data_IF_951563247836
#
_entry.id   IF_951563247836
#
_cell.length_a   1.000
_cell.length_b   1.000
_cell.length_c   1.000
_cell.angle_alpha   90.00
_cell.angle_beta   90.00
_cell.angle_gamma   90.00
#
_symmetry.space_group_name_H-M   'P 1'
#
loop_
_entity.id
_entity.type
_entity.pdbx_description
1 polymer ?
#
# COMPACT_ATOMS: atom_id res chain seq x y z
N UNK A 1 -11.79 9.96 -25.19
CA UNK A 1 -13.06 9.33 -24.52
C UNK A 1 -12.18 7.98 -23.65
N UNK A 2 -11.06 7.15 -24.13
CA UNK A 2 -10.51 6.17 -23.81
C UNK A 2 -9.67 6.39 -22.77
N UNK A 3 -8.53 7.67 -22.89
CA UNK A 3 -7.57 8.01 -21.87
C UNK A 3 -8.59 8.23 -20.42
N UNK A 4 -9.80 8.78 -20.51
CA UNK A 4 -10.66 8.96 -18.83
C UNK A 4 -11.03 7.58 -18.02
N UNK A 5 -11.25 6.94 -19.43
CA UNK A 5 -11.59 5.62 -19.03
C UNK A 5 -10.78 4.86 -18.36
N UNK A 6 -9.35 5.29 -19.04
CA UNK A 6 -8.13 4.46 -18.22
C UNK A 6 -7.49 4.85 -17.01
N UNK A 7 -7.90 6.46 -17.28
CA UNK A 7 -7.37 7.18 -15.73
C UNK A 7 -8.13 6.85 -14.57
N UNK A 8 -9.13 7.00 -15.05
CA UNK A 8 -10.60 6.11 -13.84
C UNK A 8 -10.22 4.75 -13.49
N UNK A 9 -9.88 3.51 -14.43
CA UNK A 9 -9.31 2.34 -14.03
C UNK A 9 -8.19 2.89 -13.06
N UNK A 10 -7.22 2.93 -13.79
CA UNK A 10 -5.74 3.25 -12.91
C UNK A 10 -5.97 3.91 -11.40
N UNK A 11 -6.78 4.88 -10.84
CA UNK A 11 -7.11 6.06 -10.04
C UNK A 11 -7.63 4.51 -8.83
N UNK A 12 -8.72 3.77 -9.48
CA UNK A 12 -9.29 2.48 -8.71
C UNK A 12 -8.05 1.72 -8.49
N UNK A 13 -7.15 1.09 -9.05
CA UNK A 13 -6.66 0.63 -8.50
C UNK A 13 -5.49 0.37 -7.85
N UNK A 14 -4.74 1.97 -7.92
CA UNK A 14 -3.86 2.79 -7.05
C UNK A 14 -5.02 2.90 -5.55
N UNK A 15 -5.62 3.00 -5.39
CA UNK A 15 -6.86 3.25 -3.92
C UNK A 15 -6.64 1.96 -3.55
N UNK A 16 -7.18 0.72 -4.61
CA UNK A 16 -6.98 -0.53 -3.88
C UNK A 16 -5.65 -1.25 -3.38
N UNK A 17 -4.86 -1.06 -4.23
CA UNK A 17 -3.21 -1.82 -3.80
C UNK A 17 -3.00 -0.30 -2.59
N UNK A 18 -3.40 0.66 -2.30
CA UNK A 18 -2.68 1.42 -1.42
C UNK A 18 -3.35 0.71 -0.21
N UNK A 19 -5.32 0.39 0.04
CA UNK A 19 -5.44 -0.39 1.55
C UNK A 19 -5.17 -1.54 1.30
N UNK A 20 -4.33 -2.79 0.38
CA UNK A 20 -4.20 -3.29 0.82
C UNK A 20 -2.68 -3.21 1.25
N UNK A 21 -1.72 -2.79 0.66
CA UNK A 21 -0.70 -2.55 2.12
C UNK A 21 -0.72 -1.90 3.55
N UNK A 22 -1.84 -0.72 3.31
CA UNK A 22 -2.19 -0.54 4.61
C UNK A 22 -2.72 -1.45 5.50
N UNK A 23 -3.59 -2.84 5.21
CA UNK A 23 -3.69 -4.02 5.27
C UNK A 23 -2.63 -4.84 6.53
N UNK A 24 -1.75 -4.99 5.26
CA UNK A 24 -0.19 -5.70 5.35
C UNK A 24 -0.07 -4.81 6.74
N UNK A 25 0.70 -3.77 6.89
CA UNK A 25 1.16 -2.66 7.83
C UNK A 25 0.31 -3.19 8.98
N UNK A 26 -0.95 -3.40 9.40
CA UNK A 26 -2.42 -3.34 10.26
C UNK A 26 -2.02 -4.70 10.61
N UNK A 27 -1.49 -5.69 10.09
CA UNK A 27 -1.84 -6.91 10.35
C UNK A 27 0.05 -6.88 11.47
N UNK A 28 0.91 -6.15 10.98
CA UNK A 28 1.79 -6.13 11.96
C UNK A 28 1.63 -5.04 13.20
N UNK A 29 0.72 -4.62 13.56
CA UNK A 29 0.28 -4.59 15.02
C UNK A 29 0.21 -5.52 16.14
N UNK A 30 -0.36 -6.24 16.31
CA UNK A 30 -0.64 -7.46 17.27
C UNK A 30 0.83 -7.83 17.49
N UNK A 31 1.48 -7.72 17.13
CA UNK A 31 3.28 -8.24 16.74
C UNK A 31 4.02 -7.52 17.33
N UNK A 32 3.60 -6.12 17.73
CA UNK A 32 4.95 -5.17 18.36
C UNK A 32 4.77 -5.70 19.84
N UNK A 33 3.72 -6.10 20.41
CA UNK A 33 3.56 -6.53 21.78
C UNK A 33 4.16 -7.41 21.94
N UNK A 34 4.70 -8.82 20.88
CA UNK A 34 5.40 -9.78 21.37
C UNK A 34 6.41 -9.88 22.07
N UNK A 35 6.80 -10.81 22.87
CA UNK A 35 8.43 -10.72 23.34
C UNK A 35 9.07 -12.02 22.57
N UNK A 36 8.77 -12.23 21.66
CA UNK A 36 9.70 -13.36 20.51
C UNK A 36 10.30 -12.76 20.15
N UNK A 37 11.50 -12.39 19.80
CA UNK A 37 12.21 -11.95 18.48
C UNK A 37 11.64 -12.30 17.26
N UNK A 38 11.27 -13.81 16.85
CA UNK A 38 10.79 -13.97 16.03
C UNK A 38 9.89 -13.35 15.26
N UNK A 39 8.69 -13.38 16.12
CA UNK A 39 7.39 -12.56 16.18
C UNK A 39 7.44 -11.37 15.36
N UNK A 40 8.43 -10.45 15.90
CA UNK A 40 9.12 -9.02 15.47
C UNK A 40 9.50 -8.82 14.08
N UNK A 41 10.49 -9.51 13.74
CA UNK A 41 11.61 -9.89 12.86
C UNK A 41 10.21 -10.35 11.64
N UNK A 42 9.47 -11.95 12.28
CA UNK A 42 8.38 -12.24 10.85
C UNK A 42 7.56 -10.92 10.89
N UNK A 43 7.23 -9.91 11.50
CA UNK A 43 6.01 -8.69 11.20
C UNK A 43 6.73 -7.95 10.68
N UNK A 44 8.07 -7.53 10.68
CA UNK A 44 8.75 -6.59 9.47
C UNK A 44 8.73 -7.33 8.17
N UNK A 45 8.64 -7.84 7.74
CA UNK A 45 8.25 -8.29 6.39
C UNK A 45 6.61 -7.80 5.70
N UNK A 46 5.87 -7.85 5.83
CA UNK A 46 4.73 -7.82 5.80
C UNK A 46 4.44 -6.12 6.00
N UNK A 47 4.83 -5.88 6.80
CA UNK A 47 5.18 -3.79 7.51
C UNK A 47 5.73 -3.15 5.66
N UNK A 48 6.99 -4.12 5.73
CA UNK A 48 7.94 -3.45 4.72
C UNK A 48 7.28 -3.48 3.41
N UNK A 49 7.19 -4.68 3.02
CA UNK A 49 5.80 -5.21 1.61
C UNK A 49 4.60 -3.91 1.72
N UNK A 50 3.75 -3.90 2.90
CA UNK A 50 2.68 -2.95 2.91
C UNK A 50 3.24 -1.51 2.65
N UNK A 51 4.58 -0.46 3.11
CA UNK A 51 4.77 0.10 2.57
C UNK A 51 4.99 0.45 1.34
N UNK A 52 5.54 -0.41 0.53
CA UNK A 52 6.50 -0.10 -0.83
C UNK A 52 4.72 -0.39 -1.47
N UNK A 53 3.84 -1.35 -1.17
CA UNK A 53 2.39 -0.99 -1.69
C UNK A 53 1.56 -0.31 -1.85
N UNK A 54 1.56 0.98 -0.69
CA UNK A 54 0.80 1.46 -0.62
C UNK A 54 1.75 3.25 -0.57
N UNK A 55 3.19 3.24 -0.72
CA UNK A 55 3.77 4.20 -1.40
C UNK A 55 3.62 4.21 -2.69
N UNK A 56 3.92 3.37 -3.79
CA UNK A 56 3.53 3.07 -4.43
C UNK A 56 2.22 3.35 -5.47
N UNK A 57 1.04 3.18 -4.81
CA UNK A 57 0.02 3.49 -5.02
C UNK A 57 -0.17 4.92 -5.04
N UNK A 58 -0.06 5.39 -3.85
CA UNK A 58 0.31 7.17 -3.64
C UNK A 58 0.77 7.59 -4.88
N UNK A 59 2.06 7.25 -5.06
CA UNK A 59 2.95 8.07 -6.21
C UNK A 59 2.13 8.00 -7.56
N UNK A 60 1.53 6.79 -7.82
CA UNK A 60 0.77 6.54 -8.69
C UNK A 60 -0.32 7.39 -9.06
N UNK A 61 -1.24 7.29 -8.13
CA UNK A 61 -2.17 8.52 -7.80
C UNK A 61 -2.02 10.56 -7.79
N UNK A 62 -0.67 10.56 -7.37
CA UNK A 62 -0.10 11.45 -7.61
C UNK A 62 0.53 12.23 -9.05
N UNK A 63 0.94 11.01 -9.98
CA UNK A 63 1.41 11.17 -11.18
C UNK A 63 0.21 11.05 -11.97
N UNK A 64 -0.85 10.15 -11.59
CA UNK A 64 -2.15 10.50 -13.16
C UNK A 64 -2.53 11.63 -12.93
N UNK A 65 -3.23 12.26 -11.46
CA UNK A 65 -4.00 13.10 -11.52
C UNK A 65 -2.92 14.69 -11.03
N UNK A 66 -1.61 14.71 -11.47
CA UNK A 66 -0.75 15.83 -12.00
C UNK A 66 -1.17 16.82 -13.04
N UNK A 67 -2.14 17.50 -12.94
CA UNK A 67 -2.60 18.66 -14.13
C UNK A 67 -1.06 19.31 -14.21
N UNK A 68 -1.06 19.49 -15.62
CA UNK A 68 -0.16 20.37 -15.56
C UNK A 68 -0.28 21.82 -15.42
#
# INVERSE_FOLDING_TARGET
MFDKFIKSKINILAIITMFAGLFGMFFCFPFLWSSRMEDLVGAGFPFVGGSILFGAGLLTLGLINRDK
#
